data_IF_072224863842
#
_entry.id   IF_072224863842
#
_cell.length_a   1.000
_cell.length_b   1.000
_cell.length_c   1.000
_cell.angle_alpha   90.00
_cell.angle_beta   90.00
_cell.angle_gamma   90.00
#
_symmetry.space_group_name_H-M   'P 1'
#
loop_
_entity.id
_entity.type
_entity.pdbx_description
1 polymer ?
#
# COMPACT_ATOMS: atom_id res chain seq x y z
N UNK A 1 52.12 -20.96 -8.77
CA UNK A 1 52.88 -20.74 -6.72
C UNK A 1 52.03 -19.84 -6.67
N UNK A 2 51.59 -20.02 -5.89
CA UNK A 2 51.27 -20.35 -4.61
C UNK A 2 51.57 -18.70 -3.54
N UNK A 3 50.59 -18.57 -2.58
CA UNK A 3 50.73 -17.93 -1.52
C UNK A 3 51.12 -16.49 -1.43
N UNK A 4 50.12 -15.79 -1.43
CA UNK A 4 49.94 -14.42 -0.08
C UNK A 4 48.81 -14.34 0.80
N UNK A 5 48.03 -14.67 1.09
CA UNK A 5 47.25 -14.47 2.44
C UNK A 5 46.95 -15.62 3.74
N UNK A 6 47.90 -15.52 4.24
CA UNK A 6 47.61 -16.10 6.11
C UNK A 6 48.12 -15.07 6.78
N UNK A 7 46.97 -15.06 8.17
CA UNK A 7 47.48 -14.55 9.13
C UNK A 7 46.64 -13.43 9.21
N UNK A 8 45.22 -12.64 9.79
CA UNK A 8 45.29 -12.69 11.24
C UNK A 8 44.27 -12.85 11.53
N UNK A 9 44.14 -14.08 12.95
CA UNK A 9 43.05 -13.89 13.44
C UNK A 9 43.64 -13.20 14.98
N UNK A 10 42.23 -12.90 15.48
CA UNK A 10 41.54 -12.56 17.09
C UNK A 10 41.06 -12.18 17.35
N UNK A 11 39.57 -12.91 17.77
CA UNK A 11 39.35 -12.82 19.11
C UNK A 11 38.61 -11.24 19.31
N UNK A 12 37.18 -11.30 19.09
CA UNK A 12 35.94 -10.49 20.18
C UNK A 12 34.40 -12.12 20.65
N UNK A 13 34.86 -12.39 21.62
CA UNK A 13 34.06 -13.29 21.75
C UNK A 13 32.41 -13.05 22.09
N UNK A 14 31.71 -13.41 21.28
CA UNK A 14 30.00 -12.90 21.49
C UNK A 14 29.52 -14.44 22.09
N UNK A 15 28.38 -14.94 23.16
CA UNK A 15 28.13 -16.09 23.66
C UNK A 15 27.58 -16.75 22.21
N UNK A 16 27.11 -18.22 21.77
CA UNK A 16 26.83 -18.73 21.06
C UNK A 16 25.09 -18.13 21.39
N UNK A 17 24.39 -17.70 20.54
CA UNK A 17 23.45 -17.33 20.05
C UNK A 17 22.66 -18.31 19.79
N UNK A 18 21.94 -19.41 21.03
CA UNK A 18 21.46 -20.56 21.13
C UNK A 18 19.82 -19.92 20.35
N UNK A 19 19.88 -20.23 19.28
CA UNK A 19 18.64 -20.01 18.03
C UNK A 19 17.98 -21.52 18.28
N UNK A 20 17.42 -21.62 19.59
CA UNK A 20 16.36 -22.25 19.38
C UNK A 20 15.06 -21.51 18.79
N UNK A 21 14.77 -21.88 17.80
CA UNK A 21 13.76 -21.39 16.94
C UNK A 21 12.76 -21.07 17.66
N UNK A 22 11.75 -20.59 18.90
CA UNK A 22 10.97 -20.56 19.68
C UNK A 22 9.64 -20.57 18.62
N UNK A 23 9.06 -22.13 18.34
CA UNK A 23 8.18 -21.71 17.36
C UNK A 23 7.09 -21.15 17.95
N UNK A 24 7.05 -19.73 17.60
CA UNK A 24 5.62 -19.36 17.75
C UNK A 24 5.22 -19.56 16.76
N UNK A 25 4.26 -21.00 17.59
CA UNK A 25 2.99 -21.52 16.14
C UNK A 25 2.28 -19.82 16.32
N UNK A 26 2.00 -19.29 14.84
CA UNK A 26 1.26 -18.51 14.92
C UNK A 26 -0.22 -19.57 14.83
N UNK A 27 -0.92 -19.23 15.72
CA UNK A 27 -2.47 -19.70 15.77
C UNK A 27 -2.70 -20.50 14.34
N UNK A 28 -3.42 -21.70 14.15
CA UNK A 28 -3.30 -22.07 13.13
C UNK A 28 -5.08 -21.57 12.83
N UNK A 29 -5.05 -20.85 11.72
CA UNK A 29 -5.93 -20.38 11.18
C UNK A 29 -6.86 -21.34 10.18
N UNK A 30 -7.26 -22.19 10.52
CA UNK A 30 -7.87 -23.00 8.96
C UNK A 30 -8.88 -21.68 8.55
N UNK A 31 -8.18 -22.44 7.22
CA UNK A 31 -8.69 -21.53 5.62
C UNK A 31 -10.73 -22.17 5.56
N UNK A 32 -10.65 -23.13 6.19
CA UNK A 32 -12.25 -23.52 6.06
C UNK A 32 -13.37 -22.86 6.49
N UNK A 33 -12.96 -22.68 7.59
CA UNK A 33 -13.97 -21.50 8.12
C UNK A 33 -13.67 -19.78 8.09
N UNK A 34 -14.89 -19.97 6.98
CA UNK A 34 -15.31 -18.58 6.62
C UNK A 34 -16.03 -17.63 7.60
N UNK A 35 -16.30 -17.59 8.27
CA UNK A 35 -16.37 -16.84 9.67
C UNK A 35 -15.28 -16.46 10.09
N UNK A 36 -14.11 -16.80 10.16
CA UNK A 36 -12.60 -16.72 10.96
C UNK A 36 -11.94 -15.65 9.88
N UNK A 37 -11.88 -16.39 8.55
CA UNK A 37 -11.46 -15.34 7.57
C UNK A 37 -11.92 -14.12 6.95
N UNK A 38 -12.95 -13.81 7.04
CA UNK A 38 -13.59 -12.99 7.04
C UNK A 38 -13.36 -12.12 7.98
N UNK A 39 -13.37 -12.32 9.37
CA UNK A 39 -13.11 -11.28 10.00
C UNK A 39 -11.57 -10.94 10.37
N UNK A 40 -10.55 -12.09 9.58
CA UNK A 40 -9.29 -12.07 9.20
C UNK A 40 -9.13 -10.91 8.41
N UNK A 41 -9.80 -11.24 6.82
CA UNK A 41 -10.00 -10.52 6.05
C UNK A 41 -10.23 -8.56 6.26
N UNK A 42 -10.97 -9.05 7.18
CA UNK A 42 -11.59 -7.08 7.57
C UNK A 42 -10.43 -6.83 8.19
N UNK A 43 -9.28 -7.56 9.20
CA UNK A 43 -8.23 -7.03 9.88
C UNK A 43 -6.90 -6.79 9.34
N UNK A 44 -6.76 -8.11 8.43
CA UNK A 44 -5.57 -7.80 7.60
C UNK A 44 -5.50 -8.74 6.07
N UNK A 45 -6.17 -7.86 5.02
CA UNK A 45 -6.71 -8.81 3.86
C UNK A 45 -5.41 -9.67 3.59
N UNK A 46 -4.21 -9.08 3.52
CA UNK A 46 -2.58 -9.54 3.01
C UNK A 46 -3.02 -11.12 3.16
N UNK A 47 -2.99 -11.13 5.06
CA UNK A 47 -2.93 -12.74 5.91
C UNK A 47 -3.82 -13.62 4.99
N UNK A 48 -4.75 -12.93 5.25
CA UNK A 48 -6.78 -13.57 4.91
C UNK A 48 -6.50 -13.94 3.59
N UNK A 49 -6.08 -13.26 2.59
CA UNK A 49 -6.06 -14.18 1.00
C UNK A 49 -4.66 -14.77 0.61
N UNK A 50 -3.57 -14.23 1.53
CA UNK A 50 -2.47 -15.65 1.72
C UNK A 50 -2.77 -16.93 2.08
N UNK A 51 -3.88 -17.08 3.51
CA UNK A 51 -4.31 -18.56 3.88
C UNK A 51 -5.33 -19.17 2.56
N UNK A 52 -5.83 -17.77 1.83
CA UNK A 52 -6.91 -18.79 0.82
C UNK A 52 -6.47 -19.28 -0.46
N UNK A 53 -5.34 -18.47 -0.52
CA UNK A 53 -4.56 -18.96 -1.52
C UNK A 53 -2.95 -19.93 -1.26
N UNK A 54 -3.26 -20.16 0.12
CA UNK A 54 -2.16 -21.08 0.39
C UNK A 54 -2.15 -22.81 -0.93
N UNK A 55 -1.34 -22.55 -1.61
CA UNK A 55 -1.08 -23.33 -2.33
C UNK A 55 0.20 -23.46 -3.28
N UNK A 56 0.40 -23.98 -4.52
CA UNK A 56 1.58 -23.79 -5.52
C UNK A 56 0.46 -23.11 -6.47
N UNK A 57 0.45 -21.83 -6.71
CA UNK A 57 0.28 -20.85 -8.10
C UNK A 57 0.52 -21.36 -9.31
N UNK A 58 -0.30 -22.15 -9.93
CA UNK A 58 -0.42 -22.87 -11.08
C UNK A 58 0.03 -21.54 -11.94
N UNK A 59 1.36 -22.22 -12.59
CA UNK A 59 1.86 -21.09 -13.26
C UNK A 59 0.89 -20.71 -14.66
N UNK A 60 1.62 -19.84 -14.80
CA UNK A 60 0.10 -19.34 -16.17
C UNK A 60 0.88 -20.49 -16.98
N UNK A 61 -0.17 -20.84 -17.88
CA UNK A 61 0.25 -22.07 -19.27
C UNK A 61 0.05 -21.50 -20.34
N UNK A 62 -0.68 -20.19 -20.58
CA UNK A 62 -1.35 -19.64 -21.52
C UNK A 62 0.17 -19.26 -22.04
N UNK A 63 0.38 -18.85 -23.56
CA UNK A 63 1.35 -18.56 -24.27
C UNK A 63 1.61 -17.09 -23.78
N UNK A 64 2.72 -16.37 -23.67
CA UNK A 64 2.44 -14.96 -23.75
C UNK A 64 2.42 -14.21 -24.67
N UNK A 65 2.45 -14.49 -26.29
CA UNK A 65 1.78 -14.32 -27.54
C UNK A 65 0.42 -14.16 -27.28
N UNK A 66 -0.28 -15.25 -27.35
CA UNK A 66 -1.88 -14.82 -26.82
C UNK A 66 -2.04 -13.71 -25.68
N UNK A 67 -1.48 -14.37 -24.75
CA UNK A 67 -2.08 -12.98 -24.20
C UNK A 67 -1.86 -11.18 -24.67
N UNK A 68 -0.42 -11.09 -24.98
CA UNK A 68 0.14 -9.92 -25.87
C UNK A 68 -1.23 -9.80 -26.76
N UNK A 69 -1.41 -10.45 -27.67
CA UNK A 69 -2.25 -10.35 -29.08
C UNK A 69 -3.56 -9.78 -28.05
N UNK A 70 -4.12 -10.43 -27.20
CA UNK A 70 -5.57 -10.36 -26.13
C UNK A 70 -5.45 -8.81 -26.02
N UNK A 71 -4.38 -8.99 -25.29
CA UNK A 71 -4.55 -7.21 -24.50
C UNK A 71 -4.32 -6.14 -26.44
N UNK A 72 -3.20 -6.22 -26.52
CA UNK A 72 -3.41 -5.52 -27.32
C UNK A 72 -4.44 -5.10 -28.31
N UNK A 73 -5.41 -6.30 -28.80
CA UNK A 73 -6.60 -5.88 -29.07
C UNK A 73 -7.65 -4.95 -28.56
N UNK A 74 -7.83 -5.42 -27.19
CA UNK A 74 -8.93 -5.14 -25.70
C UNK A 74 -8.11 -3.18 -26.11
N UNK A 75 -7.03 -3.16 -25.31
CA UNK A 75 -6.54 -1.86 -24.87
C UNK A 75 -5.82 -0.74 -26.47
N UNK A 76 -6.05 -1.51 -28.09
CA UNK A 76 -5.50 -0.81 -29.16
C UNK A 76 -6.39 0.24 -29.12
N UNK A 77 -6.22 1.73 -29.34
CA UNK A 77 -6.24 2.99 -29.16
C UNK A 77 -7.88 2.41 -29.48
N UNK A 78 -8.95 2.25 -29.15
CA UNK A 78 -10.48 2.54 -29.49
C UNK A 78 -10.63 4.24 -29.44
N UNK A 79 -11.24 4.86 -30.33
CA UNK A 79 -11.92 6.33 -30.91
C UNK A 79 -12.75 6.23 -29.35
N UNK A 80 -12.35 6.84 -28.36
CA UNK A 80 -13.22 7.82 -27.28
C UNK A 80 -14.36 8.56 -28.00
N UNK A 81 -15.16 8.00 -28.12
CA UNK A 81 -16.45 9.10 -28.42
C UNK A 81 -16.79 10.28 -26.76
N UNK A 82 -16.48 11.05 -27.61
CA UNK A 82 -16.55 12.20 -26.97
C UNK A 82 -17.78 13.05 -26.62
N UNK A 83 -19.29 12.50 -27.20
CA UNK A 83 -20.09 12.73 -27.56
C UNK A 83 -20.96 12.29 -26.09
N UNK A 84 -20.35 10.95 -25.88
CA UNK A 84 -20.67 10.27 -24.64
C UNK A 84 -20.92 11.08 -23.04
N UNK A 85 -19.44 12.03 -23.36
CA UNK A 85 -19.65 12.82 -22.17
C UNK A 85 -20.45 14.07 -22.42
N UNK A 86 -20.70 14.74 -23.02
CA UNK A 86 -21.79 15.63 -23.16
C UNK A 86 -22.81 15.57 -22.83
N UNK A 87 -23.58 13.81 -22.49
CA UNK A 87 -24.81 13.34 -21.91
C UNK A 87 -24.89 12.29 -20.77
N UNK A 88 -23.46 12.76 -20.20
CA UNK A 88 -23.27 11.90 -18.59
C UNK A 88 -23.36 12.74 -17.70
N UNK A 89 -23.31 13.92 -17.73
CA UNK A 89 -23.48 15.29 -16.70
C UNK A 89 -24.41 14.77 -15.76
N UNK A 90 -24.55 14.03 -14.85
CA UNK A 90 -25.53 14.19 -13.91
C UNK A 90 -25.97 15.94 -13.05
N UNK A 91 -26.56 16.65 -13.75
CA UNK A 91 -26.87 17.77 -13.33
C UNK A 91 -26.82 18.24 -12.16
N UNK A 92 -27.04 16.72 -11.23
CA UNK A 92 -26.95 17.13 -9.86
C UNK A 92 -25.83 16.34 -9.39
N UNK A 93 -24.69 16.99 -9.54
CA UNK A 93 -23.89 16.40 -8.47
C UNK A 93 -23.98 17.43 -7.40
N UNK A 94 -23.61 16.56 -6.23
CA UNK A 94 -23.97 17.50 -4.79
C UNK A 94 -22.69 18.25 -5.03
N UNK A 95 -23.19 19.65 -4.25
CA UNK A 95 -21.87 20.60 -4.28
C UNK A 95 -20.90 20.22 -3.90
N UNK A 96 -19.06 20.51 -4.30
CA UNK A 96 -18.18 19.53 -3.10
C UNK A 96 -18.17 20.39 -2.06
N UNK A 97 -18.66 19.26 -1.24
CA UNK A 97 -17.99 20.71 0.08
C UNK A 97 -16.93 21.27 0.52
N UNK A 98 -16.62 22.37 0.25
CA UNK A 98 -15.33 23.33 0.66
C UNK A 98 -15.14 23.87 1.73
N UNK A 99 -15.64 23.27 2.70
CA UNK A 99 -15.89 23.50 4.36
C UNK A 99 -14.58 23.18 5.18
N UNK A 100 -14.21 24.07 5.82
CA UNK A 100 -12.85 24.00 6.50
C UNK A 100 -12.96 22.15 6.96
N UNK A 101 -11.31 21.18 6.62
CA UNK A 101 -11.51 19.92 7.43
C UNK A 101 -11.31 20.22 8.73
N UNK A 102 -11.88 19.69 9.17
CA UNK A 102 -11.90 19.08 10.94
C UNK A 102 -10.34 18.15 11.37
N UNK A 103 -9.66 18.34 12.07
CA UNK A 103 -8.78 17.38 12.80
C UNK A 103 -9.30 15.87 13.01
N UNK A 104 -10.69 15.76 13.87
CA UNK A 104 -11.42 14.87 14.03
C UNK A 104 -12.02 14.34 12.68
N UNK A 105 -11.98 14.77 11.55
CA UNK A 105 -12.21 14.25 10.30
C UNK A 105 -11.01 13.61 9.85
N UNK A 106 -9.60 13.89 9.61
CA UNK A 106 -8.37 13.78 9.08
C UNK A 106 -8.21 12.84 10.03
N UNK A 107 -8.34 12.42 11.14
CA UNK A 107 -7.66 11.50 12.37
C UNK A 107 -8.54 10.85 11.85
N UNK A 108 -10.11 10.66 11.87
CA UNK A 108 -11.02 9.76 11.34
C UNK A 108 -10.35 8.76 9.88
N UNK A 109 -9.47 9.53 8.77
CA UNK A 109 -9.24 9.32 7.49
C UNK A 109 -8.03 8.66 8.02
N UNK A 110 -7.11 9.14 8.54
CA UNK A 110 -5.50 9.36 8.53
C UNK A 110 -5.87 7.38 9.16
N UNK A 111 -6.38 7.01 10.31
CA UNK A 111 -6.16 5.80 11.00
C UNK A 111 -7.05 4.79 9.85
N UNK A 112 -8.10 5.28 8.90
CA UNK A 112 -8.37 4.17 7.86
C UNK A 112 -7.18 3.58 7.20
N UNK A 113 -5.83 4.15 7.30
CA UNK A 113 -4.93 4.11 6.22
C UNK A 113 -3.88 2.91 6.84
N UNK A 114 -4.06 1.61 6.00
CA UNK A 114 -3.02 1.01 6.03
C UNK A 114 -1.62 1.40 5.69
N UNK A 115 -0.55 1.14 6.27
CA UNK A 115 1.02 1.50 5.88
C UNK A 115 1.19 1.19 4.18
N UNK A 116 1.17 1.84 3.77
CA UNK A 116 1.76 1.50 2.08
C UNK A 116 3.31 1.90 2.40
N UNK A 117 4.13 1.59 1.23
CA UNK A 117 5.14 1.79 1.06
C UNK A 117 5.27 2.95 1.18
N UNK A 118 6.54 3.69 1.83
CA UNK A 118 6.84 5.35 2.38
C UNK A 118 7.42 5.56 0.91
N UNK A 119 6.86 6.49 0.77
CA UNK A 119 7.53 7.56 -0.37
C UNK A 119 9.16 8.34 -0.74
N UNK A 120 9.41 9.05 -1.62
CA UNK A 120 10.84 9.33 -1.66
C UNK A 120 11.08 9.90 -0.29
N UNK A 121 9.78 10.39 0.52
CA UNK A 121 10.06 11.05 1.30
C UNK A 121 10.15 10.50 2.78
N UNK A 122 10.09 8.98 2.63
CA UNK A 122 10.50 7.85 3.65
C UNK A 122 9.08 8.02 4.74
N UNK A 123 8.51 8.78 4.49
CA UNK A 123 7.22 9.11 5.86
C UNK A 123 6.23 8.17 5.52
N UNK A 124 5.88 7.13 6.72
CA UNK A 124 5.08 6.03 6.83
C UNK A 124 3.76 6.80 7.28
N UNK A 125 2.54 6.18 7.30
CA UNK A 125 1.14 6.70 7.39
C UNK A 125 1.24 6.36 9.49
N UNK A 126 1.91 5.73 9.84
CA UNK A 126 2.40 5.45 11.29
C UNK A 126 3.56 6.47 11.86
N UNK A 127 4.42 6.91 10.85
CA UNK A 127 5.41 8.34 11.47
C UNK A 127 4.59 9.10 11.35
N UNK A 128 3.59 9.72 10.24
CA UNK A 128 2.31 10.84 10.36
C UNK A 128 1.59 10.85 11.45
N UNK A 129 1.26 9.59 11.84
CA UNK A 129 0.50 9.68 13.86
C UNK A 129 0.52 9.53 14.59
N UNK A 130 2.45 9.47 14.86
CA UNK A 130 2.88 9.48 15.83
C UNK A 130 3.51 10.84 15.92
N UNK A 131 3.41 11.56 14.65
CA UNK A 131 4.19 12.96 14.63
C UNK A 131 3.26 14.07 15.13
N UNK A 132 1.88 14.10 14.83
CA UNK A 132 0.80 14.50 14.24
C UNK A 132 -0.79 13.78 15.27
N UNK A 133 -0.24 13.24 16.40
CA UNK A 133 -1.59 12.42 17.14
C UNK A 133 -2.85 13.27 16.97
N UNK A 134 -2.66 14.51 17.56
CA UNK A 134 -4.21 15.10 17.17
C UNK A 134 -4.84 15.23 15.45
N UNK A 135 -3.80 15.29 14.80
CA UNK A 135 -3.94 15.63 13.32
C UNK A 135 -4.48 17.39 13.18
N UNK A 136 -3.60 17.86 14.48
CA UNK A 136 -4.11 19.34 13.93
C UNK A 136 -2.82 20.31 13.21
N UNK A 137 -1.64 19.66 12.99
CA UNK A 137 -0.62 20.44 11.91
C UNK A 137 -1.43 19.68 10.17
N UNK A 138 -2.16 18.59 10.30
CA UNK A 138 -2.40 17.95 8.81
C UNK A 138 -3.85 19.28 8.66
N UNK A 139 -4.45 19.45 9.30
CA UNK A 139 -5.55 19.78 9.27
C UNK A 139 -5.09 21.44 8.77
N UNK A 140 -4.21 22.02 9.18
CA UNK A 140 -4.12 23.15 9.09
C UNK A 140 -3.25 23.78 7.59
N UNK A 141 -2.50 22.42 7.36
CA UNK A 141 -1.96 21.87 6.28
C UNK A 141 -2.86 22.49 5.05
N UNK A 142 -4.10 21.36 5.19
CA UNK A 142 -5.02 20.69 4.20
C UNK A 142 -5.90 21.98 3.79
N UNK A 143 -6.05 22.72 5.10
CA UNK A 143 -7.18 23.81 5.10
C UNK A 143 -6.11 24.99 4.48
N UNK A 144 -5.41 25.15 4.68
CA UNK A 144 -4.11 26.37 3.93
C UNK A 144 -4.30 26.27 2.03
N UNK A 145 -4.30 24.93 1.70
CA UNK A 145 -4.45 24.25 0.76
C UNK A 145 -5.84 24.50 0.00
N UNK A 146 -7.14 24.76 0.78
CA UNK A 146 -8.25 24.87 0.76
C UNK A 146 -8.60 25.85 0.33
N UNK A 147 -7.59 27.06 1.06
CA UNK A 147 -7.78 28.53 1.07
C UNK A 147 -7.57 29.03 -0.02
N UNK A 148 -6.52 28.59 -0.37
CA UNK A 148 -5.79 28.98 -1.67
C UNK A 148 -5.95 28.61 -3.03
N UNK A 149 -7.06 27.67 -3.12
CA UNK A 149 -7.10 26.45 -3.99
C UNK A 149 -5.94 26.01 -4.80
N UNK A 150 -4.50 26.18 -4.19
CA UNK A 150 -3.66 25.40 -4.27
C UNK A 150 -2.71 24.16 -3.74
N UNK A 151 -2.38 22.60 -4.56
CA UNK A 151 -1.87 21.70 -4.21
C UNK A 151 -0.90 22.29 -4.01
N UNK A 152 0.65 21.73 -3.18
CA UNK A 152 1.64 21.74 -3.32
C UNK A 152 2.18 20.62 -5.20
N UNK A 153 2.94 20.99 -5.22
CA UNK A 153 3.45 20.34 -6.74
C UNK A 153 4.40 19.23 -6.70
N UNK A 154 5.00 18.95 -5.71
CA UNK A 154 5.45 17.78 -5.02
C UNK A 154 4.44 16.57 -4.46
N UNK A 155 3.05 17.30 -4.31
CA UNK A 155 2.06 15.77 -3.98
C UNK A 155 1.61 15.55 -5.59
N UNK A 156 1.75 16.35 -6.73
CA UNK A 156 1.51 15.52 -7.97
C UNK A 156 2.10 14.62 -8.94
N UNK A 157 3.28 14.78 -8.20
CA UNK A 157 4.49 13.83 -8.91
C UNK A 157 4.67 12.70 -8.12
N UNK A 158 3.76 11.89 -8.31
CA UNK A 158 3.85 10.11 -7.86
C UNK A 158 5.57 9.48 -8.49
N UNK A 159 6.50 9.26 -8.13
CA UNK A 159 7.62 8.75 -8.63
C UNK A 159 6.93 7.66 -8.08
N UNK A 160 6.54 6.49 -8.15
CA UNK A 160 6.68 4.86 -8.16
C UNK A 160 8.22 4.24 -8.38
N UNK A 161 8.85 4.18 -7.58
CA UNK A 161 9.76 3.74 -7.89
C UNK A 161 10.34 1.86 -7.93
#
# INVERSE_FOLDING_TARGET
MSDVTQAFATNAGLPPINEQPSAFTPNHIDASNCRVILRLYRKNRRRAIRLIVEGESARCHIPAEEVQAHFQEVFEKRVFDRSVLMNTFPTNHPEVDTNPFSPAEIRSRLHRFENSAPGPDRLSYENLKSADPDCKIMARIFNICLRFKRIPAAWKSSKSA
#
